data_IF_597139609490
#
_entry.id   IF_597139609490
#
_cell.length_a   1.000
_cell.length_b   1.000
_cell.length_c   1.000
_cell.angle_alpha   90.00
_cell.angle_beta   90.00
_cell.angle_gamma   90.00
#
_symmetry.space_group_name_H-M   'P 1'
#
loop_
_entity.id
_entity.type
_entity.pdbx_description
1 polymer ?
#
# COMPACT_ATOMS: atom_id res chain seq x y z
N UNK A 1 -4.76 4.43 -36.08
CA UNK A 1 -5.51 3.95 -34.52
C UNK A 1 -6.26 2.54 -34.90
N UNK A 2 -5.98 1.11 -34.15
CA UNK A 2 -6.25 0.33 -34.19
C UNK A 2 -8.17 -0.37 -34.34
N UNK A 3 -8.66 -0.27 -34.98
CA UNK A 3 -10.44 -0.22 -35.18
C UNK A 3 -10.41 -1.28 -34.05
N UNK A 4 -11.71 -1.84 -33.53
CA UNK A 4 -12.43 -2.72 -32.70
C UNK A 4 -13.61 -3.28 -33.84
N UNK A 5 -13.30 -4.50 -33.86
CA UNK A 5 -14.45 -4.86 -34.42
C UNK A 5 -16.03 -5.71 -33.93
N UNK A 6 -16.00 -5.26 -32.49
CA UNK A 6 -17.12 -5.65 -32.03
C UNK A 6 -17.08 -7.22 -31.31
N UNK A 7 -17.67 -7.56 -30.14
CA UNK A 7 -17.79 -8.36 -29.48
C UNK A 7 -18.19 -9.62 -30.12
N UNK A 8 -17.75 -10.36 -30.30
CA UNK A 8 -17.95 -11.70 -31.36
C UNK A 8 -19.64 -12.75 -31.06
N UNK A 9 -20.14 -12.19 -29.57
CA UNK A 9 -21.01 -12.55 -29.46
C UNK A 9 -21.89 -12.50 -27.78
N UNK A 10 -23.30 -11.84 -27.76
CA UNK A 10 -24.00 -11.61 -26.36
C UNK A 10 -23.65 -12.35 -25.74
N UNK A 11 -23.03 -14.17 -25.59
CA UNK A 11 -23.51 -14.84 -24.71
C UNK A 11 -21.79 -15.58 -24.40
N UNK A 12 -20.86 -14.55 -24.64
CA UNK A 12 -19.28 -14.68 -24.66
C UNK A 12 -18.83 -14.42 -23.05
N UNK A 13 -17.70 -15.13 -23.00
CA UNK A 13 -17.30 -15.35 -21.07
C UNK A 13 -17.33 -14.01 -21.32
N UNK A 14 -17.60 -13.57 -19.87
CA UNK A 14 -17.77 -12.04 -19.04
C UNK A 14 -17.09 -11.83 -18.09
N UNK A 15 -16.78 -11.22 -17.42
CA UNK A 15 -16.07 -10.65 -16.32
C UNK A 15 -16.52 -9.64 -15.53
N UNK A 16 -17.59 -10.22 -14.56
CA UNK A 16 -18.40 -9.18 -13.60
C UNK A 16 -17.00 -8.18 -12.66
N UNK A 17 -17.25 -7.45 -13.12
CA UNK A 17 -16.51 -6.42 -12.31
C UNK A 17 -17.45 -5.70 -10.79
N UNK A 18 -17.10 -5.74 -9.57
CA UNK A 18 -17.84 -5.02 -8.54
C UNK A 18 -18.66 -3.63 -8.61
N UNK A 19 -19.70 -3.38 -8.09
CA UNK A 19 -20.43 -2.14 -8.46
C UNK A 19 -19.86 -1.31 -7.66
N UNK A 20 -18.91 -1.61 -6.96
CA UNK A 20 -17.84 -0.36 -6.22
C UNK A 20 -17.19 0.40 -6.95
N UNK A 21 -16.50 -0.42 -7.85
CA UNK A 21 -15.70 0.11 -9.13
C UNK A 21 -16.35 1.26 -10.06
N UNK A 22 -17.95 0.89 -10.15
CA UNK A 22 -18.42 2.01 -10.80
C UNK A 22 -18.99 3.17 -10.23
N UNK A 23 -19.29 2.98 -8.99
CA UNK A 23 -20.19 3.96 -7.86
C UNK A 23 -18.83 4.48 -6.94
N UNK A 24 -17.62 3.85 -7.11
CA UNK A 24 -16.65 4.87 -6.15
C UNK A 24 -15.43 4.73 -6.22
N UNK A 25 -14.85 3.58 -7.43
CA UNK A 25 -13.30 3.85 -7.87
C UNK A 25 -13.41 4.39 -8.99
N UNK A 26 -14.43 4.26 -9.84
CA UNK A 26 -14.11 4.84 -11.57
C UNK A 26 -13.95 6.37 -11.23
N UNK A 27 -15.37 7.04 -10.64
CA UNK A 27 -15.54 8.28 -10.99
C UNK A 27 -14.37 9.51 -10.59
N UNK A 28 -13.07 8.76 -9.43
CA UNK A 28 -11.57 8.82 -8.92
C UNK A 28 -10.43 8.93 -9.69
N UNK A 29 -10.59 8.33 -10.32
CA UNK A 29 -9.43 7.68 -11.29
C UNK A 29 -9.68 8.58 -12.35
N UNK A 30 -8.38 9.17 -12.11
CA UNK A 30 -8.05 10.55 -13.44
C UNK A 30 -6.94 10.45 -14.32
N UNK A 31 -6.62 9.36 -14.27
CA UNK A 31 -5.22 8.92 -14.89
C UNK A 31 -5.29 7.38 -15.77
N UNK A 32 -5.61 7.51 -17.33
CA UNK A 32 -5.82 6.33 -18.44
C UNK A 32 -5.21 4.97 -18.50
N UNK A 33 -4.06 5.06 -18.03
CA UNK A 33 -2.92 4.50 -17.92
C UNK A 33 -3.26 3.79 -16.46
N UNK A 34 -3.40 4.42 -15.29
CA UNK A 34 -4.41 3.82 -13.80
C UNK A 34 -5.75 2.90 -14.12
N UNK A 35 -6.68 3.55 -15.25
CA UNK A 35 -7.60 2.76 -15.31
C UNK A 35 -7.75 1.17 -15.68
N UNK A 36 -6.38 1.45 -17.36
CA UNK A 36 -6.26 0.07 -17.97
C UNK A 36 -5.09 -0.89 -17.24
N UNK A 37 -4.79 -0.55 -16.21
CA UNK A 37 -4.10 -1.55 -15.12
C UNK A 37 -5.02 -1.89 -14.32
N UNK A 38 -5.82 -1.04 -13.72
CA UNK A 38 -6.75 -0.99 -13.02
C UNK A 38 -7.76 -2.42 -13.87
N UNK A 39 -8.17 -2.21 -14.81
CA UNK A 39 -9.64 -3.13 -15.63
C UNK A 39 -8.96 -4.36 -15.78
N UNK A 40 -7.43 -4.11 -16.31
CA UNK A 40 -6.71 -5.48 -16.51
C UNK A 40 -6.17 -6.59 -15.21
N UNK A 41 -6.13 -5.61 -14.55
CA UNK A 41 -5.47 -6.34 -13.04
C UNK A 41 -7.01 -7.37 -12.45
N UNK A 42 -8.07 -6.61 -12.52
CA UNK A 42 -9.32 -7.37 -11.85
C UNK A 42 -9.88 -8.09 -13.13
N UNK A 43 -9.66 -8.33 -14.42
CA UNK A 43 -9.70 -9.21 -15.38
C UNK A 43 -8.84 -10.26 -14.74
N UNK A 44 -7.53 -10.04 -14.98
CA UNK A 44 -7.06 -11.07 -14.07
C UNK A 44 -7.14 -12.10 -12.54
N UNK A 45 -7.13 -11.31 -11.83
CA UNK A 45 -7.91 -11.62 -10.41
C UNK A 45 -9.25 -12.49 -10.54
N UNK A 46 -10.00 -12.50 -11.43
CA UNK A 46 -11.29 -13.04 -11.91
C UNK A 46 -10.98 -14.15 -11.89
N UNK A 47 -9.83 -14.46 -12.78
CA UNK A 47 -9.23 -15.68 -13.42
C UNK A 47 -8.40 -16.90 -12.66
N UNK A 48 -7.89 -15.90 -11.82
CA UNK A 48 -7.11 -16.64 -10.64
C UNK A 48 -8.07 -17.84 -9.51
N UNK A 49 -6.81 -18.77 -9.80
CA UNK A 49 -8.20 -19.94 -8.64
C UNK A 49 -6.40 -20.21 -7.41
N UNK A 50 -7.60 -20.45 -6.06
CA UNK A 50 -6.40 -20.80 -5.24
C UNK A 50 -7.00 -19.89 -4.03
N UNK A 51 -6.69 -19.81 -2.79
CA UNK A 51 -6.63 -18.86 -1.63
C UNK A 51 -6.31 -17.86 -1.67
N UNK A 52 -4.81 -18.07 -1.85
CA UNK A 52 -3.96 -16.63 -2.25
C UNK A 52 -3.58 -15.78 -3.32
N UNK A 53 -4.75 -14.88 -4.29
CA UNK A 53 -4.58 -14.56 -5.19
C UNK A 53 -3.61 -13.40 -5.25
N UNK A 54 -2.70 -13.01 -5.99
CA UNK A 54 -1.99 -12.18 -5.90
C UNK A 54 -1.32 -12.22 -7.80
N UNK A 55 -0.38 -11.20 -8.20
CA UNK A 55 -0.13 -10.47 -9.64
C UNK A 55 1.54 -10.49 -9.30
N UNK A 56 1.88 -11.01 -9.51
CA UNK A 56 3.14 -9.95 -10.21
C UNK A 56 3.45 -9.04 -11.05
N UNK A 57 4.53 -8.08 -11.00
CA UNK A 57 4.40 -6.99 -11.95
C UNK A 57 4.74 -7.67 -13.33
N UNK A 58 5.91 -8.76 -13.44
CA UNK A 58 5.43 -9.36 -14.80
C UNK A 58 4.44 -9.86 -15.57
N UNK A 59 3.10 -10.22 -14.77
CA UNK A 59 1.84 -10.67 -15.02
C UNK A 59 1.87 -9.66 -15.92
N UNK A 60 1.84 -8.00 -15.81
CA UNK A 60 1.41 -7.11 -16.49
C UNK A 60 2.08 -6.77 -17.47
N UNK A 61 3.39 -6.56 -17.57
CA UNK A 61 4.79 -6.88 -18.35
C UNK A 61 4.82 -7.69 -19.36
N UNK A 62 4.39 -8.81 -19.43
CA UNK A 62 4.22 -10.04 -19.99
C UNK A 62 3.21 -9.80 -21.29
N UNK A 63 2.15 -9.20 -20.39
CA UNK A 63 0.84 -8.64 -21.54
C UNK A 63 1.56 -7.74 -22.84
N UNK A 64 1.62 -8.01 -24.15
CA UNK A 64 1.85 -7.18 -25.32
C UNK A 64 1.20 -5.91 -25.61
N UNK A 65 -0.39 -6.78 -25.42
CA UNK A 65 -1.77 -5.51 -26.07
C UNK A 65 -1.76 -4.64 -24.87
N UNK A 66 -1.37 -4.85 -23.65
CA UNK A 66 -1.66 -3.67 -22.29
C UNK A 66 -0.59 -2.82 -22.64
N UNK A 67 0.73 -3.60 -22.70
CA UNK A 67 1.68 -2.76 -23.30
C UNK A 67 1.71 -1.72 -24.33
N UNK A 68 1.30 -2.14 -25.26
CA UNK A 68 1.07 -1.26 -26.46
C UNK A 68 -0.06 -0.59 -26.44
N UNK A 69 -1.02 -0.55 -25.27
CA UNK A 69 -2.64 0.16 -24.87
C UNK A 69 -1.60 0.93 -24.17
N UNK A 70 -0.28 1.27 -23.45
CA UNK A 70 0.07 2.24 -22.41
C UNK A 70 0.81 2.91 -23.19
N UNK A 71 1.78 2.17 -24.14
CA UNK A 71 2.56 3.22 -25.29
C UNK A 71 2.91 2.55 -26.49
N UNK A 72 3.19 3.57 -27.55
CA UNK A 72 3.93 2.69 -28.75
C UNK A 72 5.56 1.95 -28.54
N UNK A 73 6.52 2.88 -27.82
CA UNK A 73 7.67 2.41 -27.30
C UNK A 73 7.42 2.05 -26.40
N UNK A 74 8.61 0.72 -26.33
CA UNK A 74 8.07 -0.62 -25.31
C UNK A 74 9.14 -0.01 -23.90
N UNK A 75 10.01 0.76 -23.85
CA UNK A 75 10.73 2.01 -22.92
C UNK A 75 9.46 2.52 -21.91
N UNK A 76 9.06 3.01 -22.92
CA UNK A 76 7.71 4.36 -22.32
C UNK A 76 7.03 3.48 -22.08
N UNK A 77 6.22 2.31 -22.33
CA UNK A 77 5.52 1.27 -21.82
C UNK A 77 5.77 0.55 -20.59
N UNK A 78 6.66 0.22 -20.29
CA UNK A 78 7.18 -0.22 -18.91
C UNK A 78 7.08 1.31 -18.02
N UNK A 79 7.58 2.06 -18.02
CA UNK A 79 7.56 3.36 -17.72
C UNK A 79 6.22 3.16 -17.01
N UNK A 80 4.87 3.81 -17.88
CA UNK A 80 3.93 3.92 -17.63
C UNK A 80 2.83 3.08 -17.05
N UNK A 81 3.63 1.85 -17.34
CA UNK A 81 3.12 0.65 -16.76
C UNK A 81 3.70 0.66 -15.05
N UNK A 82 4.39 0.72 -14.67
CA UNK A 82 4.79 1.28 -13.30
C UNK A 82 4.62 2.58 -12.53
N UNK A 83 4.17 3.69 -13.53
CA UNK A 83 3.39 4.86 -13.00
C UNK A 83 2.26 4.48 -12.25
N UNK A 84 1.46 3.74 -13.66
CA UNK A 84 -0.04 3.50 -13.60
C UNK A 84 -0.10 2.36 -12.23
N UNK A 85 0.99 1.16 -12.22
CA UNK A 85 0.84 0.50 -10.99
C UNK A 85 0.76 1.15 -9.90
N UNK A 86 1.85 1.72 -9.28
CA UNK A 86 1.89 3.26 -8.07
C UNK A 86 0.69 4.12 -8.21
N UNK A 87 -0.37 4.10 -8.94
CA UNK A 87 -0.99 4.90 -8.57
C UNK A 87 -2.48 4.18 -8.48
N UNK A 88 -2.47 3.16 -8.62
CA UNK A 88 -3.82 2.02 -8.17
C UNK A 88 -3.09 1.36 -6.97
N UNK A 89 -2.11 1.63 -6.61
CA UNK A 89 -1.81 1.11 -5.14
C UNK A 89 -1.83 2.43 -4.47
N UNK A 90 -1.41 3.55 -4.21
CA UNK A 90 -1.76 4.92 -3.77
C UNK A 90 -3.30 5.00 -3.71
N UNK A 91 -3.82 4.62 -4.73
CA UNK A 91 -5.51 4.98 -4.86
C UNK A 91 -5.86 3.52 -3.61
N UNK A 92 -5.13 2.45 -3.89
CA UNK A 92 -5.98 1.49 -2.89
C UNK A 92 -6.81 0.35 -3.68
N UNK A 93 -6.85 0.31 -5.05
CA UNK A 93 -7.45 -0.26 -5.66
C UNK A 93 -6.60 -1.59 -5.65
N UNK A 94 -5.21 -2.05 -5.29
CA UNK A 94 -3.92 -2.41 -4.96
C UNK A 94 -3.42 -2.73 -4.09
N UNK A 95 -3.14 -3.52 -3.38
CA UNK A 95 -2.29 -3.71 -2.05
C UNK A 95 -1.30 -4.31 -2.66
N UNK A 96 0.47 -3.39 -2.22
CA UNK A 96 1.55 -4.21 -2.48
C UNK A 96 2.42 -4.70 -1.42
N UNK A 97 2.79 -6.04 -1.92
CA UNK A 97 4.19 -6.34 -0.73
C UNK A 97 5.00 -6.65 -1.72
N UNK A 98 6.52 -6.08 -0.81
CA UNK A 98 7.60 -6.97 -1.52
C UNK A 98 7.98 -7.70 -1.15
N UNK A 99 8.86 -8.58 -1.72
CA UNK A 99 9.18 -9.91 -1.04
C UNK A 99 10.78 -10.12 -1.64
N UNK A 100 11.28 -10.54 -1.00
CA UNK A 100 12.51 -10.88 -1.90
C UNK A 100 13.52 -12.44 -1.95
N UNK A 101 13.69 -13.05 -2.95
CA UNK A 101 13.32 -14.46 -3.17
C UNK A 101 14.88 -14.14 -3.70
N UNK A 102 15.60 -16.10 -4.40
CA UNK A 102 16.46 -16.16 -4.82
C UNK A 102 16.63 -15.55 -6.39
N UNK A 103 15.66 -14.90 -6.60
CA UNK A 103 16.00 -13.75 -7.84
C UNK A 103 16.08 -12.46 -8.12
N UNK A 104 15.66 -11.87 -6.65
CA UNK A 104 15.63 -10.58 -6.23
C UNK A 104 14.66 -9.74 -4.99
N UNK A 105 14.36 -9.11 -5.37
CA UNK A 105 13.28 -8.32 -5.08
C UNK A 105 11.94 -8.28 -6.15
N UNK A 106 10.52 -9.10 -5.65
CA UNK A 106 9.45 -8.72 -6.26
C UNK A 106 8.42 -8.16 -5.70
N UNK A 107 7.47 -7.43 -6.30
CA UNK A 107 6.32 -6.90 -6.20
C UNK A 107 5.11 -7.64 -6.27
N UNK A 108 4.35 -8.09 -5.07
CA UNK A 108 3.41 -8.90 -5.27
C UNK A 108 1.66 -7.88 -4.86
N UNK A 109 1.12 -7.99 -6.03
CA UNK A 109 -0.25 -7.26 -5.86
C UNK A 109 -1.04 -8.05 -5.83
N UNK A 110 -2.03 -7.62 -4.55
CA UNK A 110 -3.68 -8.06 -4.24
C UNK A 110 -4.35 -7.08 -4.51
N UNK A 111 -5.89 -7.98 -4.91
CA UNK A 111 -6.81 -6.76 -4.73
C UNK A 111 -7.21 -6.36 -3.71
N UNK A 112 -7.50 -5.30 -3.10
CA UNK A 112 -7.87 -4.60 -1.63
C UNK A 112 -9.57 -5.18 -1.94
N UNK A 113 -9.44 -5.98 -1.03
CA UNK A 113 -10.53 -6.78 -0.97
C UNK A 113 -10.42 -7.57 0.97
N UNK A 114 -11.53 -7.90 1.39
CA UNK A 114 -11.23 -8.58 2.71
C UNK A 114 -10.40 -9.73 2.32
N UNK A 115 -10.32 -10.41 1.47
CA UNK A 115 -9.88 -11.69 1.24
C UNK A 115 -7.95 -11.52 0.45
N UNK A 116 -7.54 -10.06 0.36
CA UNK A 116 -6.58 -9.83 -0.49
C UNK A 116 -5.85 -9.36 0.70
N UNK A 117 -6.89 -8.51 1.39
CA UNK A 117 -6.57 -8.41 3.08
C UNK A 117 -5.37 -9.25 3.81
N UNK A 118 -6.65 -9.75 4.11
CA UNK A 118 -6.01 -11.79 4.56
C UNK A 118 -4.65 -12.22 4.13
N UNK A 119 -4.67 -12.30 2.92
CA UNK A 119 -3.11 -12.63 2.31
C UNK A 119 -2.05 -12.07 2.37
N UNK A 120 -2.40 -10.56 2.25
CA UNK A 120 -1.53 -9.86 2.83
C UNK A 120 -0.65 -10.12 4.32
N UNK A 121 -1.73 -10.07 4.98
CA UNK A 121 -1.18 -10.39 6.22
C UNK A 121 -0.47 -11.80 6.29
N UNK A 122 -0.66 -12.62 6.06
CA UNK A 122 -0.31 -13.81 5.66
C UNK A 122 1.23 -13.80 5.19
N UNK A 123 1.42 -13.26 4.67
CA UNK A 123 2.58 -13.42 3.29
C UNK A 123 3.93 -13.47 4.81
N UNK A 124 4.62 -14.63 4.16
CA UNK A 124 5.69 -14.76 5.06
C UNK A 124 5.79 -15.19 6.29
N UNK A 125 4.49 -15.26 6.90
CA UNK A 125 3.82 -16.21 8.35
C UNK A 125 2.90 -17.38 7.62
N UNK A 126 2.19 -17.20 7.32
CA UNK A 126 0.91 -17.94 6.65
C UNK A 126 1.18 -18.63 6.13
N UNK A 127 1.59 -18.34 4.53
CA UNK A 127 2.44 -18.80 3.43
C UNK A 127 3.43 -17.98 2.72
N UNK A 128 3.87 -18.61 1.82
CA UNK A 128 4.63 -17.99 0.81
C UNK A 128 4.34 -18.38 -0.75
N UNK A 129 4.48 -17.44 -1.74
CA UNK A 129 4.90 -17.68 -3.08
C UNK A 129 5.15 -18.61 -3.39
N UNK A 130 4.94 -19.76 -3.98
CA UNK A 130 5.47 -21.01 -4.31
C UNK A 130 5.73 -22.58 -3.45
N UNK A 131 4.82 -22.25 -2.08
CA UNK A 131 4.92 -23.37 -1.08
C UNK A 131 4.69 -24.70 -1.59
N UNK A 132 4.23 -24.87 -2.38
CA UNK A 132 4.03 -25.72 -3.69
C UNK A 132 5.69 -26.41 -3.89
N UNK A 133 6.41 -25.63 -3.91
CA UNK A 133 8.00 -25.97 -4.62
C UNK A 133 8.98 -24.95 -3.97
N UNK A 134 9.35 -25.51 -2.77
CA UNK A 134 10.85 -24.87 -2.70
C UNK A 134 11.01 -23.83 -1.54
N UNK A 135 11.65 -23.81 -0.61
CA UNK A 135 11.11 -22.53 0.71
C UNK A 135 12.56 -21.19 -0.23
N UNK A 136 10.99 -19.92 0.20
CA UNK A 136 11.50 -18.73 0.05
C UNK A 136 12.18 -18.17 1.01
N UNK A 137 13.62 -17.53 1.57
CA UNK A 137 13.63 -16.64 2.89
C UNK A 137 13.55 -15.54 2.46
N UNK A 138 12.48 -15.20 3.19
CA UNK A 138 11.92 -13.87 3.75
C UNK A 138 13.23 -12.74 3.67
N UNK A 139 12.99 -11.64 3.70
CA UNK A 139 14.01 -10.53 4.30
C UNK A 139 12.83 -9.48 3.91
N UNK A 140 12.33 -9.12 4.79
CA UNK A 140 10.96 -8.00 4.75
C UNK A 140 10.18 -8.31 3.71
N UNK A 141 8.78 -8.47 4.23
CA UNK A 141 7.39 -8.41 3.52
C UNK A 141 7.19 -6.58 4.02
N UNK A 142 7.54 -5.78 3.19
CA UNK A 142 7.20 -4.46 3.34
C UNK A 142 5.84 -4.52 3.10
N UNK A 143 4.93 -4.42 4.71
CA UNK A 143 3.16 -3.85 4.52
C UNK A 143 3.16 -2.65 4.11
N UNK A 144 2.13 -2.16 2.53
CA UNK A 144 2.24 -1.07 2.62
C UNK A 144 1.97 0.06 3.65
N UNK A 145 2.63 1.54 3.94
CA UNK A 145 2.90 1.86 5.03
C UNK A 145 1.53 2.56 4.75
N UNK A 146 0.42 3.12 4.12
CA UNK A 146 -0.74 3.77 3.91
C UNK A 146 -1.80 2.85 4.62
N UNK A 147 -1.82 1.50 4.25
CA UNK A 147 -2.47 0.63 5.00
C UNK A 147 -2.12 -0.07 6.32
N UNK A 148 -1.36 0.32 6.55
CA UNK A 148 -0.54 -0.27 7.94
C UNK A 148 -0.72 1.24 9.08
N UNK A 149 -0.81 2.55 8.02
CA UNK A 149 -0.95 4.03 9.24
C UNK A 149 -2.49 4.01 9.38
N UNK A 150 -3.21 3.76 8.26
CA UNK A 150 -4.84 3.80 8.71
C UNK A 150 -5.49 3.15 9.39
N UNK A 151 -5.19 1.58 9.63
CA UNK A 151 -5.44 1.02 10.23
C UNK A 151 -4.67 0.91 11.42
N UNK A 152 -3.92 1.50 12.08
CA UNK A 152 -2.85 1.48 13.42
C UNK A 152 -2.93 2.80 13.93
N UNK A 153 -3.12 4.35 13.26
CA UNK A 153 -2.95 5.23 13.47
C UNK A 153 -3.75 6.01 13.62
N UNK A 154 -4.61 6.06 12.46
CA UNK A 154 -5.57 7.13 12.05
C UNK A 154 -6.14 7.34 10.64
N UNK A 155 -7.45 7.83 9.96
CA UNK A 155 -7.86 8.32 8.69
C UNK A 155 -6.67 8.59 7.98
N UNK A 156 -6.69 8.25 6.46
CA UNK A 156 -5.92 8.79 5.24
C UNK A 156 -6.73 9.93 5.18
N UNK A 157 -5.84 11.19 5.41
CA UNK A 157 -6.52 12.26 4.87
C UNK A 157 -5.14 12.54 3.62
N UNK A 158 -5.83 13.53 2.32
CA UNK A 158 -4.46 13.65 0.96
C UNK A 158 -3.48 14.54 1.85
N UNK A 159 -3.24 15.18 2.99
CA UNK A 159 -2.11 15.40 3.31
C UNK A 159 -1.46 14.35 4.18
N UNK A 160 -1.93 13.53 5.01
CA UNK A 160 -1.15 12.86 5.05
C UNK A 160 -0.66 11.61 4.36
N UNK A 161 -1.37 10.98 3.43
CA UNK A 161 -0.79 10.63 2.24
C UNK A 161 0.52 11.33 1.61
N UNK A 162 0.46 12.59 1.30
CA UNK A 162 1.54 13.15 0.82
C UNK A 162 2.99 13.51 1.93
N UNK A 163 2.36 13.62 3.18
CA UNK A 163 3.73 13.60 3.96
C UNK A 163 4.34 11.74 3.70
N UNK A 164 3.42 10.84 3.94
CA UNK A 164 3.66 9.61 3.96
C UNK A 164 4.63 9.01 3.09
N UNK A 165 4.16 9.80 1.70
CA UNK A 165 5.01 9.90 0.01
C UNK A 165 6.08 10.43 0.62
N UNK A 166 6.48 11.22 1.29
CA UNK A 166 7.56 11.92 1.54
C UNK A 166 8.77 11.41 2.69
N UNK A 167 7.96 10.88 3.71
CA UNK A 167 8.70 9.46 4.39
C UNK A 167 9.28 8.19 3.45
N UNK A 168 8.28 7.83 2.92
CA UNK A 168 8.51 6.41 1.65
C UNK A 168 9.97 7.02 0.82
N UNK A 169 10.49 8.35 0.15
CA UNK A 169 11.34 8.76 -0.39
C UNK A 169 12.35 8.36 0.56
N UNK A 170 12.10 9.43 1.68
CA UNK A 170 12.75 9.42 2.34
C UNK A 170 13.86 8.36 3.12
N UNK A 171 12.79 7.51 4.36
CA UNK A 171 13.39 6.42 5.20
C UNK A 171 13.42 5.18 4.13
N UNK A 172 13.93 3.96 4.69
CA UNK A 172 13.69 2.61 4.25
C UNK A 172 12.50 1.98 4.79
N UNK A 173 11.67 1.10 4.34
CA UNK A 173 10.32 0.93 4.46
C UNK A 173 10.15 -0.09 5.82
N UNK A 174 11.54 -0.52 6.34
CA UNK A 174 11.25 -1.40 7.57
C UNK A 174 11.32 -0.66 8.72
N UNK A 175 11.81 0.95 8.13
CA UNK A 175 12.33 1.62 9.52
C UNK A 175 10.89 2.26 9.71
N UNK A 176 10.19 2.74 8.80
CA UNK A 176 8.88 3.35 8.71
C UNK A 176 7.31 2.44 9.56
N UNK A 177 7.56 1.08 9.13
CA UNK A 177 6.97 -0.23 9.80
C UNK A 177 7.25 0.14 11.07
N UNK A 178 8.46 -0.02 11.65
CA UNK A 178 8.93 -0.30 13.49
C UNK A 178 8.43 1.73 13.48
N UNK A 179 8.66 2.28 13.33
CA UNK A 179 8.43 3.35 13.74
C UNK A 179 6.62 3.50 14.26
N UNK A 180 5.95 2.68 13.40
CA UNK A 180 4.57 2.73 13.49
C UNK A 180 3.84 1.42 14.36
N UNK A 181 4.67 0.73 14.42
CA UNK A 181 4.52 0.02 15.82
C UNK A 181 5.17 0.58 16.95
N UNK A 182 6.18 1.33 16.84
CA UNK A 182 6.46 2.17 18.10
C UNK A 182 5.32 3.30 18.33
N UNK A 183 4.91 3.61 17.24
CA UNK A 183 3.85 4.81 17.53
C UNK A 183 2.48 4.31 18.59
N UNK A 184 2.38 2.83 18.15
CA UNK A 184 0.97 1.97 18.27
C UNK A 184 1.55 1.60 20.17
N UNK A 185 2.39 0.95 20.26
CA UNK A 185 3.07 0.29 21.40
C UNK A 185 2.69 1.28 22.57
N UNK A 186 2.96 2.91 21.94
CA UNK A 186 3.38 3.85 23.12
C UNK A 186 1.79 4.72 23.11
N UNK A 187 1.01 3.97 22.68
CA UNK A 187 -0.39 4.74 22.02
C UNK A 187 -0.41 6.33 21.73
N UNK A 188 1.08 6.55 20.91
CA UNK A 188 0.75 7.97 20.53
C UNK A 188 0.76 7.64 18.94
N UNK A 189 -0.67 7.83 18.52
CA UNK A 189 -1.42 8.17 17.44
C UNK A 189 -1.31 9.22 16.79
N UNK A 190 -0.11 10.03 16.49
CA UNK A 190 0.63 10.84 15.57
C UNK A 190 1.29 11.37 14.73
N UNK A 191 1.47 11.25 12.99
CA UNK A 191 2.32 11.44 12.01
C UNK A 191 3.69 11.74 12.31
N UNK A 192 3.65 13.17 13.69
CA UNK A 192 4.92 13.47 14.15
C UNK A 192 5.83 12.89 14.94
N UNK A 193 4.97 12.29 15.68
CA UNK A 193 5.67 10.75 16.42
C UNK A 193 6.14 10.19 15.52
N UNK A 194 6.02 9.55 14.59
CA UNK A 194 6.44 8.37 13.46
C UNK A 194 7.78 9.46 13.11
N UNK A 195 7.44 10.64 12.63
CA UNK A 195 8.71 11.22 11.78
C UNK A 195 9.78 11.29 12.77
N UNK A 196 9.84 11.67 14.29
CA UNK A 196 10.55 11.69 15.71
C UNK A 196 11.47 10.75 15.76
N UNK A 197 10.54 9.17 15.49
CA UNK A 197 11.41 7.99 15.78
C UNK A 197 12.12 7.58 14.42
N UNK A 198 11.50 8.38 13.49
CA UNK A 198 12.41 8.10 11.83
C UNK A 198 13.91 8.23 11.90
N UNK A 199 13.75 10.26 12.63
CA UNK A 199 14.70 10.92 12.69
C UNK A 199 15.37 10.55 13.76
N UNK A 200 15.43 10.09 14.72
CA UNK A 200 16.36 10.09 15.74
C UNK A 200 16.60 8.37 15.23
N UNK A 201 16.16 7.74 15.03
CA UNK A 201 16.79 6.13 14.23
C UNK A 201 17.88 6.77 12.72
N UNK A 202 17.82 7.55 12.15
CA UNK A 202 18.96 8.72 11.15
C UNK A 202 19.77 8.89 11.93
N UNK A 203 19.62 9.89 13.55
CA UNK A 203 20.60 10.59 14.32
C UNK A 203 21.75 9.47 14.93
N UNK A 204 21.23 8.60 14.90
CA UNK A 204 22.33 7.62 15.85
C UNK A 204 22.11 7.36 17.12
N UNK A 205 21.29 8.03 17.87
CA UNK A 205 20.81 8.55 19.29
C UNK A 205 20.56 7.52 20.03
N UNK A 206 21.28 7.68 21.02
CA UNK A 206 20.50 6.31 21.98
C UNK A 206 19.53 6.36 22.19
N UNK A 207 18.71 4.93 22.81
CA UNK A 207 17.76 5.30 23.49
C UNK A 207 17.64 5.75 25.33
N UNK A 208 17.43 7.07 25.30
CA UNK A 208 16.85 8.27 26.30
C UNK A 208 15.34 7.68 26.16
N UNK A 209 14.92 6.91 27.35
CA UNK A 209 13.93 6.74 28.00
C UNK A 209 13.13 7.53 27.72
N UNK A 210 11.90 7.95 27.48
CA UNK A 210 10.62 8.77 27.38
C UNK A 210 10.17 8.81 28.52
N UNK A 211 10.70 9.20 29.77
CA UNK A 211 9.97 9.05 30.74
C UNK A 211 8.20 9.65 30.68
N UNK A 212 7.37 9.90 31.04
CA UNK A 212 6.41 9.85 30.37
C UNK A 212 6.09 11.47 31.22
N UNK A 213 5.76 12.18 30.29
CA UNK A 213 5.04 13.62 30.51
C UNK A 213 4.42 13.31 32.08
N UNK A 214 5.39 14.49 32.91
CA UNK A 214 4.42 14.37 34.14
C UNK A 214 2.26 14.92 33.95
N UNK A 215 2.47 13.88 34.62
CA UNK A 215 0.37 14.37 34.55
C UNK A 215 0.21 16.08 35.12
N UNK A 216 -0.17 16.57 33.78
CA UNK A 216 -0.40 18.33 34.53
C UNK A 216 -1.06 18.29 36.05
N UNK A 217 -0.89 18.88 36.93
CA UNK A 217 -1.32 18.82 38.14
C UNK A 217 -2.48 19.68 37.93
N UNK A 218 -3.99 19.02 38.40
CA UNK A 218 -4.86 19.90 38.38
C UNK A 218 -5.37 21.22 39.16
N UNK A 219 -4.36 21.14 39.87
CA UNK A 219 -4.36 22.50 41.55
C UNK A 219 -3.39 23.23 40.89
N UNK A 220 -2.79 23.36 39.64
CA UNK A 220 -1.89 24.68 38.89
C UNK A 220 -2.42 26.00 39.18
N UNK A 221 -3.70 26.36 39.11
CA UNK A 221 -4.65 27.66 38.43
C UNK A 221 -5.68 27.94 39.90
N UNK A 222 -5.14 27.33 40.74
CA UNK A 222 -5.88 27.60 42.21
C UNK A 222 -5.43 28.94 42.82
N UNK A 223 -4.27 29.06 42.90
CA UNK A 223 -3.48 30.35 43.75
C UNK A 223 -3.77 31.47 43.66
N UNK A 224 -4.59 31.67 42.69
CA UNK A 224 -4.55 33.46 42.39
C UNK A 224 -5.93 33.72 43.23
N UNK A 225 -7.00 33.11 43.95
CA UNK A 225 -8.01 33.70 44.30
C UNK A 225 -8.08 33.83 45.40
N UNK A 226 -7.00 34.47 46.28
CA UNK A 226 -7.47 34.63 47.38
C UNK A 226 -6.31 36.03 47.76
N UNK A 227 -7.06 37.28 47.71
CA UNK A 227 -6.86 38.47 48.14
C UNK A 227 -8.04 39.46 47.78
N UNK A 228 -8.93 39.64 48.59
CA UNK A 228 -8.98 41.15 49.13
C UNK A 228 -10.08 40.73 50.35
N UNK A 229 -10.33 40.80 51.32
CA UNK A 229 -10.98 41.53 52.17
C UNK A 229 -10.58 41.73 53.24
#
# INVERSE_FOLDING_TARGET
MKGFSGFPSDDGPATGLPEAFFAELLPIIDHVGELKVTLYGLWRFARLTGEHKFLRRDDFAGDEDLLAGLSTSPRQAQERLDDALERAVARGTFLRVEIEDDQGTQDLFFLNSPGGRVSVDGVGSAWRPGDSEGGLTLSHVRANVFVLYEQNIGPLTPMIAESLRDIMATYPGDWIEEAIHVAVRNNIRKLNYILAVLERRRSGSPRERIEKAPAEDPNRYTGYLRRDE
#
